data_IF_589294989410
#
_entry.id   IF_589294989410
#
_cell.length_a   1.000
_cell.length_b   1.000
_cell.length_c   1.000
_cell.angle_alpha   90.00
_cell.angle_beta   90.00
_cell.angle_gamma   90.00
#
_symmetry.space_group_name_H-M   'P 1'
#
loop_
_entity.id
_entity.type
_entity.pdbx_description
1 polymer ?
#
# COMPACT_ATOMS: atom_id res chain seq x y z
N UNK A 1 -30.25 -25.23 21.75
CA UNK A 1 -29.93 -23.77 22.28
C UNK A 1 -29.42 -23.38 22.86
N UNK A 2 -29.10 -23.45 24.32
CA UNK A 2 -27.77 -22.21 24.74
C UNK A 2 -26.75 -22.52 24.45
N UNK A 3 -26.22 -23.64 24.18
CA UNK A 3 -24.84 -23.70 23.09
C UNK A 3 -24.85 -22.40 21.80
N UNK A 4 -25.77 -22.55 20.93
CA UNK A 4 -26.14 -21.62 19.99
C UNK A 4 -25.39 -20.07 20.36
N UNK A 5 -26.85 -19.97 21.18
CA UNK A 5 -26.54 -18.95 22.16
C UNK A 5 -25.40 -18.43 22.71
N UNK A 6 -24.44 -19.09 23.20
CA UNK A 6 -22.85 -18.93 23.62
C UNK A 6 -22.10 -18.68 22.40
N UNK A 7 -22.26 -19.80 21.32
CA UNK A 7 -21.12 -19.34 20.20
C UNK A 7 -21.95 -17.68 19.72
N UNK A 8 -22.88 -17.63 19.55
CA UNK A 8 -23.17 -16.15 19.18
C UNK A 8 -22.68 -14.68 19.70
N UNK A 9 -22.85 -15.00 21.41
CA UNK A 9 -22.32 -14.03 21.94
C UNK A 9 -21.08 -14.22 22.19
N UNK A 10 -20.28 -15.12 22.23
CA UNK A 10 -18.83 -15.10 21.73
C UNK A 10 -18.24 -14.43 20.18
N UNK A 11 -19.32 -14.70 19.25
CA UNK A 11 -18.97 -13.88 17.78
C UNK A 11 -18.67 -12.69 17.91
N UNK A 12 -19.83 -12.29 18.43
CA UNK A 12 -20.58 -11.00 18.48
C UNK A 12 -19.37 -9.98 19.74
N UNK A 13 -18.80 -10.55 20.33
CA UNK A 13 -17.45 -10.15 21.46
C UNK A 13 -16.09 -9.80 20.57
N UNK A 14 -15.75 -11.09 20.21
CA UNK A 14 -14.85 -11.11 19.18
C UNK A 14 -14.64 -10.19 17.89
N UNK A 15 -15.87 -9.52 17.53
CA UNK A 15 -16.02 -9.06 16.32
C UNK A 15 -16.22 -7.67 16.89
N UNK A 16 -16.76 -7.48 17.81
CA UNK A 16 -16.18 -5.82 18.92
C UNK A 16 -14.96 -6.07 19.39
N UNK A 17 -14.23 -6.97 19.72
CA UNK A 17 -12.73 -6.92 19.98
C UNK A 17 -12.08 -6.64 18.69
N UNK A 18 -12.38 -7.16 17.59
CA UNK A 18 -11.69 -6.76 16.50
C UNK A 18 -12.22 -5.06 15.78
N UNK A 19 -13.19 -4.86 16.12
CA UNK A 19 -13.15 -2.90 15.65
C UNK A 19 -12.84 -1.98 16.70
N UNK A 20 -12.63 -2.33 18.08
CA UNK A 20 -12.25 -1.50 19.10
C UNK A 20 -10.58 -1.95 18.64
N UNK A 21 -9.97 -2.77 18.63
CA UNK A 21 -8.50 -3.38 18.37
C UNK A 21 -8.38 -2.46 16.66
N UNK A 22 -8.95 -2.47 15.99
CA UNK A 22 -8.32 -1.89 14.99
C UNK A 22 -9.11 -0.30 14.00
N UNK A 23 -8.93 0.11 14.39
CA UNK A 23 -9.35 1.74 14.37
C UNK A 23 -8.11 2.28 13.62
N UNK A 24 -9.27 3.22 12.98
CA UNK A 24 -7.69 4.23 11.87
C UNK A 24 -7.11 5.32 12.76
N UNK A 25 -6.23 5.56 12.80
CA UNK A 25 -5.25 6.47 13.45
C UNK A 25 -5.79 7.92 12.77
N UNK A 26 -5.57 7.84 11.22
CA UNK A 26 -5.21 8.87 10.30
C UNK A 26 -5.97 8.66 8.74
N UNK A 27 -6.98 9.34 8.40
CA UNK A 27 -7.42 8.63 7.20
C UNK A 27 -6.61 9.04 6.20
N UNK A 28 -5.51 10.16 5.97
CA UNK A 28 -4.70 10.51 4.73
C UNK A 28 -3.51 10.73 5.08
N UNK A 29 -2.49 9.79 5.75
CA UNK A 29 -0.57 10.01 6.48
C UNK A 29 0.04 10.91 5.33
N UNK A 30 -0.66 11.36 4.46
CA UNK A 30 0.03 12.60 2.74
C UNK A 30 0.43 11.51 1.84
N UNK A 31 0.96 12.21 0.95
CA UNK A 31 0.63 11.89 -0.76
C UNK A 31 1.85 10.91 -0.84
N UNK A 32 1.32 9.82 -1.58
CA UNK A 32 2.67 8.60 -2.24
C UNK A 32 2.94 8.94 -3.42
N UNK A 33 3.83 9.27 -4.11
CA UNK A 33 4.29 9.27 -5.22
C UNK A 33 4.23 7.76 -6.12
N UNK A 34 3.79 7.74 -7.17
CA UNK A 34 4.15 6.48 -8.28
C UNK A 34 5.21 6.04 -8.04
N UNK A 35 6.39 6.84 -8.07
CA UNK A 35 7.48 5.85 -7.99
C UNK A 35 7.84 5.15 -6.35
N UNK A 36 7.35 6.10 -5.39
CA UNK A 36 7.25 5.46 -3.50
C UNK A 36 6.79 4.07 -3.73
N UNK A 37 5.33 3.96 -4.51
CA UNK A 37 4.34 2.90 -4.54
C UNK A 37 5.10 1.88 -5.08
N UNK A 38 5.51 1.89 -6.03
CA UNK A 38 6.18 1.02 -6.93
C UNK A 38 7.64 0.82 -6.14
N UNK A 39 8.70 1.08 -5.31
CA UNK A 39 9.91 1.25 -4.76
C UNK A 39 9.02 -0.24 -3.48
N UNK A 40 8.20 0.21 -2.78
CA UNK A 40 7.50 -0.28 -1.94
C UNK A 40 7.39 -1.85 -2.87
N UNK A 41 5.99 -2.10 -3.69
CA UNK A 41 6.06 -3.10 -4.16
C UNK A 41 7.06 -3.81 -4.73
N UNK A 42 8.55 -3.55 -4.90
CA UNK A 42 9.41 -4.23 -5.75
C UNK A 42 9.91 -4.93 -4.25
N UNK A 43 10.53 -3.82 -3.35
CA UNK A 43 10.84 -4.76 -2.00
C UNK A 43 10.21 -5.81 -1.37
N UNK A 44 8.47 -5.81 -1.55
CA UNK A 44 8.38 -6.92 -1.22
C UNK A 44 7.81 -7.82 -1.88
N UNK A 45 8.80 -8.03 -3.12
CA UNK A 45 8.99 -8.83 -4.02
C UNK A 45 8.13 -9.00 -5.64
N UNK A 46 7.12 -7.71 -5.48
CA UNK A 46 6.63 -7.62 -6.60
C UNK A 46 7.73 -7.60 -8.26
N UNK A 47 7.52 -8.53 -9.05
CA UNK A 47 8.71 -8.58 -10.21
C UNK A 47 7.82 -9.21 -11.41
N UNK A 48 8.03 -8.98 -12.64
CA UNK A 48 7.94 -9.55 -14.17
C UNK A 48 8.00 -11.08 -13.50
N UNK A 49 9.24 -11.24 -13.06
CA UNK A 49 9.27 -12.67 -13.54
C UNK A 49 8.45 -14.01 -12.87
N UNK A 50 8.40 -15.06 -13.09
CA UNK A 50 7.96 -15.92 -12.88
C UNK A 50 7.88 -16.72 -11.51
N UNK A 51 8.83 -16.23 -10.67
CA UNK A 51 9.14 -16.89 -9.35
C UNK A 51 8.18 -15.72 -8.70
N UNK A 52 7.68 -14.92 -9.44
CA UNK A 52 6.54 -14.19 -8.30
C UNK A 52 5.79 -14.89 -7.41
N UNK A 53 5.24 -15.83 -7.91
CA UNK A 53 4.25 -16.58 -7.24
C UNK A 53 4.80 -16.54 -5.88
N UNK A 54 5.82 -16.69 -5.51
CA UNK A 54 6.55 -16.78 -4.16
C UNK A 54 6.43 -15.80 -2.99
N UNK A 55 6.06 -14.28 -3.61
CA UNK A 55 6.09 -13.53 -2.92
C UNK A 55 4.75 -13.04 -2.31
N UNK A 56 4.95 -13.01 -0.98
CA UNK A 56 3.76 -12.74 -0.56
C UNK A 56 2.82 -11.28 -0.85
N UNK A 57 2.91 -11.25 -2.07
CA UNK A 57 2.23 -10.19 -2.96
C UNK A 57 0.78 -10.13 -3.37
N UNK A 58 -0.26 -9.32 -2.73
CA UNK A 58 -2.04 -9.85 -2.98
C UNK A 58 -1.76 -9.55 -4.37
N UNK A 59 -2.85 -10.32 -4.77
CA UNK A 59 -3.25 -10.19 -6.72
C UNK A 59 -4.06 -8.42 -6.81
N UNK A 60 -4.27 -7.58 -6.17
CA UNK A 60 -4.17 -6.41 -5.83
C UNK A 60 -3.42 -5.69 -6.08
N UNK A 61 -2.57 -5.38 -5.62
CA UNK A 61 -0.98 -4.95 -5.29
C UNK A 61 -0.34 -5.43 -6.73
N UNK A 62 -0.17 -6.63 -7.38
CA UNK A 62 -0.12 -6.72 -8.63
C UNK A 62 -0.71 -5.91 -9.65
N UNK A 63 -1.94 -5.99 -9.31
CA UNK A 63 -2.47 -5.10 -10.77
C UNK A 63 -2.22 -3.65 -10.93
N UNK A 64 -1.88 -2.70 -8.98
CA UNK A 64 -1.08 -2.09 -9.40
C UNK A 64 0.49 -1.89 -9.42
N UNK A 65 1.03 -2.57 -9.54
CA UNK A 65 2.54 -3.31 -9.60
C UNK A 65 2.47 -3.46 -11.40
N UNK A 66 1.67 -3.70 -11.97
CA UNK A 66 1.46 -4.24 -13.66
C UNK A 66 1.60 -2.90 -14.42
N UNK A 67 0.38 -1.87 -13.43
CA UNK A 67 -0.01 -0.86 -14.14
C UNK A 67 1.60 -0.03 -14.12
N UNK A 68 1.95 0.45 -12.68
CA UNK A 68 2.94 1.37 -12.75
C UNK A 68 4.49 1.55 -13.32
N UNK A 69 4.61 0.03 -13.27
CA UNK A 69 5.58 -0.47 -14.22
C UNK A 69 5.52 -0.10 -15.47
N UNK A 70 4.88 0.45 -16.57
CA UNK A 70 4.98 0.37 -17.67
C UNK A 70 4.29 2.20 -17.75
N UNK A 71 4.27 2.67 -16.79
CA UNK A 71 4.18 4.35 -16.98
C UNK A 71 5.41 5.47 -16.49
N UNK A 72 6.24 6.00 -16.49
CA UNK A 72 7.47 6.61 -16.33
C UNK A 72 8.28 6.08 -14.72
N UNK A 73 7.01 6.19 -13.69
CA UNK A 73 7.33 5.83 -12.70
C UNK A 73 8.18 4.09 -12.52
N UNK A 74 8.34 3.52 -13.55
CA UNK A 74 8.74 2.27 -13.84
C UNK A 74 10.79 2.48 -14.56
N UNK A 75 10.74 3.19 -15.10
CA UNK A 75 12.20 3.98 -15.44
C UNK A 75 12.65 4.82 -14.57
N UNK A 76 12.42 5.99 -14.01
CA UNK A 76 12.68 7.01 -12.41
C UNK A 76 13.46 6.10 -11.52
N UNK A 77 14.59 6.94 -11.14
CA UNK A 77 15.87 6.48 -10.19
C UNK A 77 15.27 7.36 -8.61
N UNK A 78 15.55 6.86 -7.48
CA UNK A 78 15.98 7.74 -6.51
C UNK A 78 16.56 9.19 -6.59
N UNK A 79 17.78 9.00 -6.80
CA UNK A 79 18.19 10.32 -7.33
C UNK A 79 17.96 11.03 -8.60
N UNK A 80 16.98 10.94 -9.78
CA UNK A 80 16.40 11.27 -10.45
C UNK A 80 15.17 12.07 -9.82
N UNK A 81 14.64 11.80 -9.17
CA UNK A 81 13.48 11.80 -7.73
C UNK A 81 13.68 12.70 -7.34
N UNK A 82 14.83 12.52 -6.43
CA UNK A 82 14.98 13.36 -5.60
C UNK A 82 16.04 14.80 -6.01
N UNK A 83 16.52 14.97 -7.20
CA UNK A 83 16.83 15.82 -8.01
C UNK A 83 15.88 16.99 -8.50
N UNK A 84 14.62 16.12 -9.16
CA UNK A 84 13.35 17.10 -9.19
C UNK A 84 12.65 17.60 -7.95
N UNK A 85 12.77 17.01 -6.95
CA UNK A 85 12.37 17.35 -5.38
C UNK A 85 12.79 19.08 -5.07
N UNK A 86 14.55 18.84 -5.36
CA UNK A 86 15.12 19.79 -5.13
C UNK A 86 14.99 20.84 -6.07
N UNK A 87 15.02 20.78 -7.28
CA UNK A 87 14.49 22.04 -8.51
C UNK A 87 13.53 22.42 -8.17
N UNK A 88 11.97 21.45 -7.84
CA UNK A 88 10.84 22.09 -7.82
C UNK A 88 10.50 22.87 -6.48
N UNK A 89 11.13 22.56 -5.52
CA UNK A 89 11.18 23.97 -4.10
C UNK A 89 11.77 24.84 -4.43
N UNK A 90 12.23 25.44 -5.39
CA UNK A 90 13.12 26.72 -5.93
C UNK A 90 11.32 27.44 -6.95
N UNK A 91 10.88 26.43 -6.91
CA UNK A 91 9.48 27.38 -7.60
C UNK A 91 8.28 27.09 -6.79
N UNK A 92 7.25 28.38 -6.14
CA UNK A 92 5.96 28.08 -5.28
C UNK A 92 5.05 27.36 -6.19
N UNK A 93 5.62 26.09 -5.93
CA UNK A 93 3.96 25.07 -6.27
C UNK A 93 3.82 24.29 -5.31
N UNK A 94 2.34 24.29 -5.05
CA UNK A 94 2.00 23.54 -3.63
C UNK A 94 1.70 21.64 -3.76
N UNK A 95 2.04 20.91 -2.78
CA UNK A 95 1.90 19.68 -3.46
C UNK A 95 0.05 19.90 -3.51
N UNK A 96 -0.09 18.94 -4.24
CA UNK A 96 -1.97 18.56 -4.52
C UNK A 96 -2.64 18.08 -3.38
#
# INVERSE_FOLDING_TARGET
>A
MFQIYLSVSLFHELLLMFNVLLHSLEENAGALTNFKVLDFLRAKGASKDPSRVLAKVAMSEYKVYDYLVKTPAGSQTRESVKEYFTVIKQHDLSEA
#
